data_IF_317915923472
#
_entry.id   IF_317915923472
#
_cell.length_a   1.000
_cell.length_b   1.000
_cell.length_c   1.000
_cell.angle_alpha   90.00
_cell.angle_beta   90.00
_cell.angle_gamma   90.00
#
_symmetry.space_group_name_H-M   'P 1'
#
loop_
_entity.id
_entity.type
_entity.pdbx_description
1 polymer ?
#
# COMPACT_ATOMS: atom_id res chain seq x y z
N UNK A 1 8.94 17.65 6.90
CA UNK A 1 9.39 16.23 6.67
C UNK A 1 8.66 15.30 7.26
N UNK A 2 8.74 15.45 9.12
CA UNK A 2 8.06 14.28 9.32
C UNK A 2 6.55 14.32 9.80
N UNK A 3 5.61 14.85 9.24
CA UNK A 3 4.36 14.96 9.55
C UNK A 3 3.95 14.01 8.20
N UNK A 4 4.43 13.99 6.39
CA UNK A 4 3.63 13.29 6.20
C UNK A 4 3.99 11.83 5.90
N UNK A 5 5.39 11.38 6.61
CA UNK A 5 5.62 9.85 6.76
C UNK A 5 4.80 9.71 8.17
N UNK A 6 4.59 10.44 8.83
CA UNK A 6 3.43 9.98 10.19
C UNK A 6 2.09 9.83 9.63
N UNK A 7 1.30 10.65 8.79
CA UNK A 7 0.39 10.35 7.89
C UNK A 7 0.47 9.27 7.13
N UNK A 8 0.95 9.21 6.19
CA UNK A 8 1.55 7.34 5.40
C UNK A 8 1.79 6.32 6.49
N UNK A 9 2.33 6.06 7.29
CA UNK A 9 2.73 5.22 8.21
C UNK A 9 0.87 5.05 9.28
N UNK A 10 0.35 5.72 9.33
CA UNK A 10 -1.05 5.74 10.18
C UNK A 10 -2.28 4.78 9.02
N UNK A 11 -2.24 5.69 7.53
CA UNK A 11 -2.47 4.62 6.80
C UNK A 11 -2.54 3.65 6.32
N UNK A 12 -1.24 3.12 6.82
CA UNK A 12 -0.37 1.87 6.67
C UNK A 12 -0.69 0.99 7.54
N UNK A 13 -1.19 1.41 8.93
CA UNK A 13 -1.63 1.22 10.01
C UNK A 13 -2.62 0.46 9.79
N UNK A 14 -3.63 1.61 9.64
CA UNK A 14 -5.26 1.05 8.95
C UNK A 14 -5.21 -0.13 7.49
N UNK A 15 -4.54 -0.02 7.04
CA UNK A 15 -4.66 -1.17 5.96
C UNK A 15 -4.39 -2.64 6.41
N UNK A 16 -3.08 -2.58 7.21
CA UNK A 16 -2.57 -3.25 8.29
C UNK A 16 -3.85 -4.19 9.10
N UNK A 17 -4.67 -3.43 9.68
CA UNK A 17 -5.99 -3.84 10.50
C UNK A 17 -6.94 -4.28 9.87
N UNK A 18 -6.75 -3.96 8.47
CA UNK A 18 -7.86 -4.40 7.75
C UNK A 18 -7.39 -5.84 6.66
N UNK A 19 -6.23 -6.08 6.27
CA UNK A 19 -5.90 -6.80 5.71
C UNK A 19 -4.84 -8.05 6.58
N UNK A 20 -4.56 -7.74 7.84
CA UNK A 20 -4.07 -8.62 8.83
C UNK A 20 -2.15 -8.66 8.52
N UNK A 21 -1.24 -8.50 9.33
CA UNK A 21 0.25 -8.73 8.73
C UNK A 21 1.03 -9.11 7.82
N UNK A 22 -0.18 -9.93 6.67
CA UNK A 22 0.64 -10.60 5.72
C UNK A 22 -0.13 -10.06 4.45
N UNK A 23 -1.48 -8.57 4.80
CA UNK A 23 -1.59 -8.78 3.46
C UNK A 23 -0.96 -7.01 3.10
N UNK A 24 0.50 -6.75 3.73
CA UNK A 24 0.97 -5.37 3.55
C UNK A 24 2.01 -6.29 3.87
N UNK A 25 3.00 -5.42 2.47
CA UNK A 25 4.13 -5.02 2.32
C UNK A 25 4.84 -3.89 2.28
N UNK A 26 5.70 -2.99 3.17
CA UNK A 26 6.40 -1.96 3.48
C UNK A 26 7.51 -2.43 3.12
N UNK A 27 8.58 -3.48 3.43
CA UNK A 27 9.68 -3.54 3.38
C UNK A 27 10.04 -3.00 1.74
N UNK A 28 11.01 -2.22 1.94
CA UNK A 28 11.59 -1.27 0.34
C UNK A 28 12.16 -2.56 -0.62
N UNK A 29 12.86 -3.39 -0.36
CA UNK A 29 13.76 -4.64 -1.04
C UNK A 29 12.27 -5.44 -1.70
N UNK A 30 11.54 -5.67 -1.19
CA UNK A 30 10.84 -6.56 -0.93
C UNK A 30 9.42 -6.22 -2.26
N UNK A 31 9.18 -4.11 -2.32
CA UNK A 31 8.25 -3.20 -3.03
C UNK A 31 9.56 -2.50 -4.11
N UNK A 32 10.85 -2.92 -4.26
CA UNK A 32 11.42 -3.04 -5.69
C UNK A 32 11.03 -3.27 -6.66
N UNK A 33 11.08 -4.67 -6.48
CA UNK A 33 10.40 -5.14 -8.04
C UNK A 33 9.07 -4.66 -8.27
N UNK A 34 8.42 -4.43 -7.58
CA UNK A 34 7.10 -4.04 -8.29
C UNK A 34 7.19 -2.65 -8.69
N UNK A 35 7.79 -1.97 -8.25
CA UNK A 35 7.53 -0.80 -8.55
C UNK A 35 8.35 -0.39 -9.68
N UNK A 36 8.82 -1.30 -10.38
CA UNK A 36 9.45 -0.77 -11.88
C UNK A 36 8.87 -1.90 -13.03
N UNK A 37 8.22 -1.26 -14.11
CA UNK A 37 7.76 -1.43 -15.37
C UNK A 37 8.36 -3.32 -15.69
N UNK A 38 8.02 -3.77 -16.56
CA UNK A 38 8.45 -4.77 -16.85
C UNK A 38 10.02 -4.44 -18.14
N UNK A 39 9.38 -3.54 -18.68
CA UNK A 39 10.17 -2.57 -19.66
C UNK A 39 11.66 -1.99 -19.46
N UNK A 40 11.71 -1.39 -17.57
CA UNK A 40 12.59 -0.74 -16.93
C UNK A 40 12.24 0.69 -17.87
N UNK A 41 11.12 0.96 -18.41
CA UNK A 41 11.22 2.44 -18.46
C UNK A 41 10.26 3.51 -17.68
N UNK A 42 10.14 2.75 -16.98
CA UNK A 42 8.83 3.43 -15.76
C UNK A 42 9.81 3.04 -13.85
N UNK A 43 10.15 3.98 -13.18
CA UNK A 43 10.36 3.55 -11.88
C UNK A 43 9.20 4.60 -11.45
N UNK A 44 8.07 3.54 -10.74
CA UNK A 44 7.40 4.74 -9.19
C UNK A 44 8.22 4.78 -8.09
N UNK A 45 7.44 4.94 -6.97
CA UNK A 45 7.49 4.96 -5.83
C UNK A 45 6.34 4.14 -4.79
N UNK A 46 6.52 3.22 -3.82
CA UNK A 46 5.20 2.69 -3.35
C UNK A 46 5.93 3.12 -1.93
N UNK A 47 4.96 3.54 -0.86
CA UNK A 47 5.26 3.38 0.56
C UNK A 47 4.42 1.55 1.13
N UNK A 48 3.83 1.20 0.48
CA UNK A 48 3.43 -0.29 0.44
C UNK A 48 2.77 -1.23 -0.78
N UNK A 49 2.50 -2.30 -0.56
CA UNK A 49 1.97 -2.98 -1.54
C UNK A 49 0.57 -3.80 -0.49
N UNK A 50 -0.44 -3.29 -1.24
CA UNK A 50 -1.80 -4.03 -0.30
C UNK A 50 -1.77 -5.67 -1.00
N UNK A 51 -1.84 -6.50 -0.58
CA UNK A 51 -2.25 -7.99 -1.19
C UNK A 51 -3.22 -8.92 -0.55
N UNK A 52 -4.72 -8.14 -0.96
CA UNK A 52 -5.85 -8.83 -0.05
C UNK A 52 -5.94 -10.22 -0.52
N UNK A 53 -6.29 -11.14 -0.10
CA UNK A 53 -6.96 -12.63 0.07
C UNK A 53 -8.09 -12.83 -0.56
N UNK A 54 -8.91 -11.74 -0.54
CA UNK A 54 -10.21 -11.95 -0.55
C UNK A 54 -11.29 -10.94 -1.40
N UNK A 55 -12.41 -10.84 -2.14
CA UNK A 55 -13.25 -9.50 -3.10
C UNK A 55 -13.26 -8.89 -1.59
N UNK A 56 -13.91 -9.50 -0.93
CA UNK A 56 -14.54 -8.47 0.64
C UNK A 56 -12.98 -7.88 1.17
N UNK A 57 -11.70 -7.74 1.19
CA UNK A 57 -10.82 -7.09 1.54
C UNK A 57 -10.35 -6.40 0.12
N UNK A 58 -10.44 -6.69 -0.64
CA UNK A 58 -10.48 -5.47 -2.02
C UNK A 58 -11.15 -4.56 -1.86
N UNK A 59 -12.77 -4.90 -1.48
CA UNK A 59 -13.51 -3.78 -1.44
C UNK A 59 -13.48 -3.03 -0.52
N UNK A 60 -12.81 -3.72 0.79
CA UNK A 60 -12.51 -2.61 2.01
C UNK A 60 -11.12 -2.00 1.45
N UNK A 61 -10.46 -2.32 0.94
CA UNK A 61 -9.34 -1.64 0.40
C UNK A 61 -9.53 -0.16 -0.29
N UNK A 62 -10.12 -0.53 -0.85
CA UNK A 62 -10.78 0.70 -2.30
C UNK A 62 -11.58 1.55 -1.50
N UNK A 63 -12.46 1.20 -0.52
CA UNK A 63 -13.45 2.04 0.58
C UNK A 63 -12.54 2.85 1.55
N UNK A 64 -11.68 2.40 1.98
CA UNK A 64 -10.51 2.90 2.92
C UNK A 64 -9.23 3.28 2.03
N UNK A 65 -9.27 3.67 1.10
CA UNK A 65 -8.59 4.34 0.31
C UNK A 65 -9.10 5.67 0.02
N UNK A 66 -10.61 5.60 -0.14
CA UNK A 66 -11.37 6.49 -0.71
C UNK A 66 -11.54 7.59 0.64
N UNK A 67 -12.17 6.70 1.70
CA UNK A 67 -12.32 7.77 2.79
C UNK A 67 -11.13 8.69 3.47
N UNK A 68 -10.16 8.02 2.96
CA UNK A 68 -8.02 8.53 3.35
C UNK A 68 -8.05 9.32 2.20
N UNK A 69 -8.68 9.43 1.16
CA UNK A 69 -8.03 10.57 -0.07
C UNK A 69 -6.43 9.62 -0.81
N UNK A 70 -6.36 8.72 -0.30
CA UNK A 70 -5.37 7.95 -1.14
C UNK A 70 -5.73 7.07 -2.06
N UNK A 71 -4.53 7.42 -3.41
CA UNK A 71 -5.20 6.92 -4.72
C UNK A 71 -4.32 5.25 -4.36
N UNK A 72 -5.24 4.50 -4.65
CA UNK A 72 -4.71 2.72 -5.39
C UNK A 72 -4.07 2.99 -6.86
#
# INVERSE_FOLDING_TARGET
MTEQAIIAQDAIDRFVALLGPKGVITDADDIAPWVSDWRGRYHGAARAILSPATTREVAGCVALAAELGIAL
#
